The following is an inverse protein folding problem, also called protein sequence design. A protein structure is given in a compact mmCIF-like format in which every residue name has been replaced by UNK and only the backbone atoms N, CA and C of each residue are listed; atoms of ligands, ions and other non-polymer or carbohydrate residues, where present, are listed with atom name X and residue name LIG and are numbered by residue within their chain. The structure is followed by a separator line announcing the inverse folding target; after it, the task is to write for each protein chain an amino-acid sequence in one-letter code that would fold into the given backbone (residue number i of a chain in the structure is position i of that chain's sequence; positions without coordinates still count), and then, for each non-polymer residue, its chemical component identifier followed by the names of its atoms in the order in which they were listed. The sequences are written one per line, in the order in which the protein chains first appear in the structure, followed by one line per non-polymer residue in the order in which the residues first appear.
data_IF_156670609033
#
_entry.id   IF_156670609033
#
_cell.length_a   1.000
_cell.length_b   1.000
_cell.length_c   1.000
_cell.angle_alpha   90.00
_cell.angle_beta   90.00
_cell.angle_gamma   90.00
#
_symmetry.space_group_name_H-M   'P 1'
#
loop_
_entity.id
_entity.type
_entity.pdbx_description
1 polymer ?
#
# COMPACT_ATOMS: atom_id res chain seq x y z
N UNK A 1 25.03 -8.24 -51.77
CA UNK A 1 25.06 -8.57 -50.64
C UNK A 1 25.47 -7.96 -49.27
N UNK A 2 24.05 -7.39 -48.42
CA UNK A 2 24.45 -6.36 -46.94
C UNK A 2 24.57 -7.21 -45.74
N UNK A 3 25.88 -6.87 -45.46
CA UNK A 3 26.40 -7.03 -44.13
C UNK A 3 25.36 -6.96 -42.60
N UNK A 4 24.51 -8.38 -41.92
CA UNK A 4 23.90 -7.62 -41.53
C UNK A 4 24.51 -7.23 -40.08
N UNK A 5 24.28 -6.17 -39.38
CA UNK A 5 25.19 -5.26 -38.25
C UNK A 5 23.92 -6.18 -37.09
N UNK A 6 24.25 -7.07 -36.01
CA UNK A 6 23.36 -7.87 -35.06
C UNK A 6 23.40 -6.71 -33.79
N UNK A 7 22.56 -5.86 -34.09
CA UNK A 7 22.30 -5.20 -32.85
C UNK A 7 22.19 -6.02 -31.88
N UNK A 8 23.11 -5.68 -30.79
CA UNK A 8 23.11 -6.33 -29.35
C UNK A 8 21.80 -5.77 -28.89
N UNK A 9 20.62 -6.17 -28.76
CA UNK A 9 19.53 -5.82 -27.89
C UNK A 9 19.96 -5.36 -26.46
N UNK A 10 20.12 -4.41 -26.26
CA UNK A 10 20.98 -4.20 -24.83
C UNK A 10 20.04 -4.61 -23.70
N UNK A 11 20.77 -5.39 -22.81
CA UNK A 11 20.27 -5.46 -21.39
C UNK A 11 19.19 -4.64 -20.80
N UNK A 12 18.92 -3.10 -20.91
CA UNK A 12 18.41 -2.15 -20.82
C UNK A 12 16.87 -2.17 -20.40
N UNK A 13 16.62 -3.29 -21.17
CA UNK A 13 14.65 -3.78 -21.09
C UNK A 13 14.40 -5.21 -19.98
N UNK A 14 15.27 -5.89 -20.08
CA UNK A 14 14.87 -6.62 -18.37
C UNK A 14 14.82 -5.88 -16.98
N UNK A 15 16.02 -4.67 -17.51
CA UNK A 15 16.51 -3.89 -16.25
C UNK A 15 15.61 -2.41 -15.77
N UNK A 16 14.82 -2.65 -16.69
CA UNK A 16 13.32 -1.79 -16.76
C UNK A 16 12.48 -2.44 -16.28
N UNK A 17 12.34 -3.51 -16.81
CA UNK A 17 11.08 -4.54 -16.10
C UNK A 17 11.19 -5.46 -14.76
N UNK A 18 11.89 -5.29 -14.40
CA UNK A 18 12.76 -5.26 -12.99
C UNK A 18 12.45 -4.05 -12.11
N UNK A 19 12.78 -2.99 -12.30
CA UNK A 19 12.39 -1.78 -11.48
C UNK A 19 11.06 -2.27 -11.19
N UNK A 20 10.02 -1.95 -12.17
CA UNK A 20 8.63 -2.00 -11.78
C UNK A 20 8.05 -3.17 -11.49
N UNK A 21 8.49 -4.34 -11.57
CA UNK A 21 8.49 -5.35 -10.39
C UNK A 21 8.67 -5.12 -9.11
N UNK A 22 10.03 -4.18 -8.83
CA UNK A 22 10.14 -3.90 -7.41
C UNK A 22 9.03 -2.26 -6.82
N UNK A 23 8.25 -1.67 -7.90
CA UNK A 23 7.18 -0.41 -7.51
C UNK A 23 6.09 -1.33 -7.40
N UNK A 24 5.72 -2.43 -7.84
CA UNK A 24 4.46 -3.32 -7.74
C UNK A 24 4.53 -4.50 -6.86
N UNK A 25 5.60 -4.67 -5.77
CA UNK A 25 5.34 -5.62 -4.70
C UNK A 25 6.19 -4.16 -3.68
N UNK A 26 5.36 -3.48 -3.52
CA UNK A 26 5.67 -2.86 -2.25
C UNK A 26 5.47 -3.84 -0.86
N UNK A 27 6.33 -4.58 -0.78
CA UNK A 27 6.57 -5.21 1.05
C UNK A 27 6.21 -4.09 2.25
N UNK A 28 5.02 -4.01 2.07
CA UNK A 28 4.48 -3.05 3.17
C UNK A 28 3.99 -3.99 4.39
N UNK A 29 5.12 -4.09 5.23
CA UNK A 29 4.97 -4.99 6.31
C UNK A 29 3.95 -4.50 7.50
N UNK A 30 3.64 -3.29 7.20
CA UNK A 30 2.24 -2.73 8.07
C UNK A 30 1.28 -2.04 7.29
N UNK A 31 0.30 -2.79 7.54
CA UNK A 31 -1.10 -1.89 6.77
C UNK A 31 -1.86 -0.84 8.27
N UNK A 32 -2.08 0.38 7.80
CA UNK A 32 -2.97 0.89 8.49
C UNK A 32 -4.11 1.64 7.95
N UNK A 33 -5.58 0.98 8.62
CA UNK A 33 -6.56 1.20 8.21
C UNK A 33 -7.82 1.26 9.15
N UNK A 34 -8.60 2.10 8.38
CA UNK A 34 -9.59 2.34 9.24
C UNK A 34 -10.04 4.00 8.74
N UNK A 35 -11.22 4.74 9.90
CA UNK A 35 -11.64 5.89 9.53
C UNK A 35 -11.06 7.26 9.32
N UNK A 36 -11.60 8.65 9.73
CA UNK A 36 -10.66 9.42 9.92
C UNK A 36 -9.67 9.78 10.44
N UNK A 37 -9.37 8.68 11.19
CA UNK A 37 -8.38 9.12 12.25
C UNK A 37 -7.09 8.59 11.25
N UNK A 38 -6.94 7.04 11.01
CA UNK A 38 -5.69 6.52 10.05
C UNK A 38 -5.94 7.64 8.68
N UNK A 39 -6.52 8.34 8.18
CA UNK A 39 -6.66 8.77 7.15
C UNK A 39 -6.15 9.97 7.10
N UNK A 40 -6.32 10.61 8.17
CA UNK A 40 -5.62 12.18 8.86
C UNK A 40 -4.25 11.86 9.12
N UNK A 41 -3.87 10.73 9.69
CA UNK A 41 -2.88 10.43 10.55
C UNK A 41 -1.75 10.15 9.12
N UNK A 42 -2.13 9.54 8.13
CA UNK A 42 -1.48 8.80 6.78
C UNK A 42 -1.47 10.22 6.06
N UNK A 43 -2.20 10.96 5.63
CA UNK A 43 -2.11 12.57 4.97
C UNK A 43 -1.20 13.31 5.67
N UNK A 44 -0.87 13.18 7.12
CA UNK A 44 0.35 14.46 7.91
C UNK A 44 1.55 13.70 7.63
N UNK A 45 1.62 11.99 7.84
CA UNK A 45 2.73 11.46 7.40
C UNK A 45 3.35 11.73 6.31
N UNK A 46 2.68 11.71 5.04
CA UNK A 46 2.99 12.00 3.74
C UNK A 46 3.62 13.35 3.68
N UNK A 47 3.04 14.54 4.29
CA UNK A 47 3.02 16.18 4.20
C UNK A 47 4.78 15.68 4.57
N UNK A 48 4.88 15.17 5.93
CA UNK A 48 6.34 15.35 6.17
C UNK A 48 7.64 14.70 6.35
N UNK A 49 7.08 13.58 5.05
CA UNK A 49 8.27 12.81 4.66
C UNK A 49 8.36 11.39 5.92
N UNK A 50 7.38 11.44 6.59
CA UNK A 50 7.65 10.16 7.62
C UNK A 50 6.46 9.42 7.33
N UNK A 51 6.17 8.86 6.52
CA UNK A 51 5.55 7.99 5.99
C UNK A 51 5.34 6.26 6.67
N UNK A 52 6.75 6.01 7.36
CA UNK A 52 6.82 4.88 8.03
C UNK A 52 7.37 4.80 9.28
N UNK A 53 6.37 5.96 9.92
CA UNK A 53 6.80 6.04 11.40
C UNK A 53 8.08 5.73 12.30
N UNK A 54 9.18 5.55 11.50
CA UNK A 54 10.42 5.33 11.89
C UNK A 54 10.42 4.12 12.66
N UNK A 55 9.41 3.11 12.95
CA UNK A 55 9.64 1.77 13.16
C UNK A 55 10.81 0.73 12.45
N UNK A 56 11.55 0.42 13.58
CA UNK A 56 12.86 0.02 13.84
C UNK A 56 12.69 -1.56 12.90
N UNK A 57 13.44 -2.10 11.71
CA UNK A 57 12.91 -3.34 11.32
C UNK A 57 12.08 -3.52 10.08
N UNK A 58 10.83 -2.62 9.52
CA UNK A 58 10.21 -2.71 8.84
C UNK A 58 10.57 -1.69 7.63
N UNK A 59 9.64 -2.06 6.82
CA UNK A 59 10.25 -1.22 5.43
C UNK A 59 9.31 -0.26 4.79
N UNK A 60 8.02 -0.23 4.77
CA UNK A 60 6.96 0.53 4.80
C UNK A 60 5.96 0.28 5.57
N UNK A 61 5.15 1.79 5.59
CA UNK A 61 3.19 1.75 6.42
C UNK A 61 2.64 1.92 4.76
N UNK A 62 1.81 0.74 4.77
CA UNK A 62 0.30 1.33 4.18
C UNK A 62 -0.51 2.07 4.53
N UNK A 63 -0.79 3.04 4.05
CA UNK A 63 -2.02 3.98 4.68
C UNK A 63 -3.35 4.05 3.98
N UNK A 64 -4.13 3.19 4.81
CA UNK A 64 -5.64 2.93 3.84
C UNK A 64 -6.65 3.51 4.44
N UNK A 65 -6.40 4.83 5.34
CA UNK A 65 -7.43 5.53 5.92
C UNK A 65 -8.72 5.82 4.88
N UNK A 66 -9.79 5.85 5.66
CA UNK A 66 -10.70 6.95 4.65
C UNK A 66 -11.93 7.48 5.39
N UNK A 67 -12.50 8.32 5.56
CA UNK A 67 -13.13 9.17 6.35
C UNK A 67 -14.35 8.52 6.23
N UNK A 68 -15.19 8.23 7.23
CA UNK A 68 -16.10 7.64 7.34
C UNK A 68 -16.49 6.26 6.86
N UNK A 69 -15.00 5.21 7.28
CA UNK A 69 -15.69 4.12 6.95
C UNK A 69 -16.13 3.23 7.74
N UNK A 70 -17.21 2.48 7.63
CA UNK A 70 -17.62 1.43 7.96
C UNK A 70 -17.27 0.00 8.14
N UNK A 71 -17.24 -0.72 8.86
CA UNK A 71 -17.12 -2.43 8.60
C UNK A 71 -17.24 -2.76 7.63
N UNK A 72 -18.14 -2.79 7.16
CA UNK A 72 -18.26 -2.93 5.46
C UNK A 72 -17.49 -3.11 4.67
N UNK A 73 -17.45 -1.74 4.41
CA UNK A 73 -16.20 -0.94 3.30
C UNK A 73 -14.80 -1.41 4.15
N UNK A 74 -14.33 -1.68 5.36
CA UNK A 74 -13.19 -1.89 6.03
C UNK A 74 -13.09 -3.47 5.37
N UNK A 75 -13.67 -4.37 5.38
CA UNK A 75 -14.12 -5.86 4.52
C UNK A 75 -13.65 -6.00 3.19
N UNK A 76 -14.01 -4.71 2.59
CA UNK A 76 -13.95 -4.87 0.98
C UNK A 76 -12.53 -4.20 0.61
N UNK A 77 -11.61 -3.26 1.42
CA UNK A 77 -10.63 -2.83 2.06
C UNK A 77 -9.83 -3.95 1.71
N UNK A 78 -9.78 -4.28 3.38
CA UNK A 78 -8.76 -5.36 3.58
C UNK A 78 -8.84 -6.67 2.58
N UNK A 79 -9.71 -7.58 2.16
CA UNK A 79 -9.89 -8.78 0.98
C UNK A 79 -9.34 -8.25 -0.55
N UNK A 80 -9.70 -6.92 -0.97
CA UNK A 80 -9.36 -6.08 -2.17
C UNK A 80 -7.62 -6.10 -2.07
N UNK A 81 -7.18 -5.42 -0.85
CA UNK A 81 -5.33 -5.24 -1.11
C UNK A 81 -4.88 -6.49 -0.65
N UNK A 82 -5.38 -7.70 0.33
CA UNK A 82 -4.89 -8.99 0.26
C UNK A 82 -4.80 -9.46 -1.21
N UNK A 83 -5.66 -9.30 -1.90
CA UNK A 83 -5.70 -9.89 -3.31
C UNK A 83 -4.94 -9.13 -4.48
N UNK A 84 -4.60 -8.19 -4.08
CA UNK A 84 -3.40 -6.93 -4.88
C UNK A 84 -1.77 -7.12 -4.61
N UNK A 85 -2.01 -7.32 -3.17
CA UNK A 85 -0.56 -6.96 -2.82
C UNK A 85 -0.25 -8.27 -1.57
N UNK A 86 1.07 -8.51 -1.23
CA UNK A 86 1.09 -9.61 0.04
C UNK A 86 0.88 -8.64 1.17
N UNK A 87 0.02 -9.97 1.95
CA UNK A 87 -0.88 -9.93 2.97
C UNK A 87 0.72 -9.11 4.13
N UNK A 88 -0.05 -8.39 4.89
CA UNK A 88 1.27 -7.45 5.84
C UNK A 88 1.54 -8.65 6.98
N UNK A 89 3.04 -7.92 7.81
CA UNK A 89 3.05 -8.53 9.12
C UNK A 89 2.48 -8.24 9.76
N UNK A 90 1.84 -7.07 9.74
CA UNK A 90 0.79 -6.36 11.22
C UNK A 90 -0.43 -5.71 9.91
N UNK A 91 -1.17 -6.35 10.68
CA UNK A 91 -2.39 -5.21 10.29
C UNK A 91 -3.06 -4.23 11.50
N UNK A 92 -2.77 -3.39 11.64
CA UNK A 92 -3.26 -1.89 12.39
C UNK A 92 -4.67 -1.90 11.93
N UNK A 93 -6.10 -1.81 12.81
CA UNK A 93 -7.47 -1.53 12.83
C UNK A 93 -7.86 -0.36 13.41
N UNK A 94 -8.23 0.77 13.28
CA UNK A 94 -9.02 1.91 14.06
C UNK A 94 -10.34 2.38 13.36
N UNK A 95 -11.13 1.61 14.10
CA UNK A 95 -12.86 1.79 13.48
C UNK A 95 -13.35 2.14 14.48
N UNK A 96 -14.67 2.49 14.15
CA UNK A 96 -15.78 2.67 15.62
C UNK A 96 -16.73 4.30 15.60
N UNK A 97 -15.89 4.99 15.07
CA UNK A 97 -16.28 6.46 15.51
C UNK A 97 -17.13 6.43 14.61
N UNK A 98 -17.91 5.67 13.86
CA UNK A 98 -19.41 5.80 13.04
C UNK A 98 -19.95 4.49 13.39
N UNK A 99 -20.55 4.49 14.59
CA UNK A 99 -21.23 3.78 14.82
C UNK A 99 -22.67 3.82 14.46
N UNK A 100 -23.50 2.96 13.98
CA UNK A 100 -24.71 3.15 12.83
C UNK A 100 -25.56 2.63 14.50
N UNK A 101 -26.60 3.76 14.32
CA UNK A 101 -27.94 4.10 15.39
C UNK A 101 -28.34 2.52 15.19
N UNK A 102 -27.97 1.98 16.81
CA UNK A 102 -28.77 0.68 16.96
C UNK A 102 -30.24 1.03 17.12
N UNK A 103 -31.21 0.43 15.57
CA UNK A 103 -32.28 0.47 15.94
C UNK A 103 -32.88 -0.39 17.29
N UNK A 104 -33.07 0.31 18.14
CA UNK A 104 -33.91 -0.33 19.19
C UNK A 104 -35.66 -0.74 18.73
#
# INVERSE_FOLDING_TARGET
MPHGRKRKLSKNVEEVVEDDSRLLQLDRDIWVIGDSIPYWAGVRALQKGKSNLKIPDHKQIGWWGMRGMTWALFRHAVEWNIWLNKAPYILFINLGIKILPIRQ
#
